data_IF_183087655576
#
_entry.id   IF_183087655576
#
_cell.length_a   1.000
_cell.length_b   1.000
_cell.length_c   1.000
_cell.angle_alpha   90.00
_cell.angle_beta   90.00
_cell.angle_gamma   90.00
#
_symmetry.space_group_name_H-M   'P 1'
#
loop_
_entity.id
_entity.type
_entity.pdbx_description
1 polymer ?
#
# COMPACT_ATOMS: atom_id res chain seq x y z
N UNK A 1 -28.20 21.07 -53.04
CA UNK A 1 -28.96 19.34 -52.50
C UNK A 1 -28.64 19.47 -50.48
N UNK A 2 -29.65 19.62 -50.64
CA UNK A 2 -30.08 19.54 -49.05
C UNK A 2 -30.61 18.49 -48.41
N UNK A 3 -30.50 18.58 -47.36
CA UNK A 3 -30.66 16.90 -46.47
C UNK A 3 -29.94 15.99 -46.18
N UNK A 4 -29.45 15.70 -44.88
CA UNK A 4 -29.85 16.13 -43.62
C UNK A 4 -29.35 15.04 -42.23
N UNK A 5 -29.09 15.83 -41.28
CA UNK A 5 -28.92 15.55 -40.22
C UNK A 5 -29.96 15.47 -39.31
N UNK A 6 -30.58 14.47 -38.83
CA UNK A 6 -31.90 14.72 -37.95
C UNK A 6 -31.44 15.01 -36.46
N UNK A 7 -31.29 16.20 -35.91
CA UNK A 7 -31.44 17.29 -34.77
C UNK A 7 -32.80 16.20 -33.72
N UNK A 8 -32.86 15.33 -32.74
CA UNK A 8 -33.98 15.23 -32.09
C UNK A 8 -33.30 16.07 -30.99
N UNK A 9 -34.90 16.63 -30.86
CA UNK A 9 -35.01 17.95 -30.07
C UNK A 9 -35.59 18.07 -28.39
N UNK A 10 -34.48 17.50 -27.64
CA UNK A 10 -34.99 17.33 -26.01
C UNK A 10 -34.52 18.50 -25.23
N UNK A 11 -35.25 19.31 -25.32
CA UNK A 11 -35.23 20.46 -24.10
C UNK A 11 -33.81 21.17 -23.90
N UNK A 12 -32.91 22.02 -24.90
CA UNK A 12 -33.18 23.19 -24.73
C UNK A 12 -31.37 23.53 -24.08
N UNK A 13 -30.53 22.30 -24.26
CA UNK A 13 -29.04 22.50 -24.09
C UNK A 13 -28.28 22.11 -25.35
N UNK A 14 -27.40 23.24 -25.73
CA UNK A 14 -26.43 23.05 -27.28
C UNK A 14 -24.92 22.89 -26.16
N UNK A 15 -24.63 21.29 -26.35
CA UNK A 15 -23.25 20.80 -26.19
C UNK A 15 -22.44 21.08 -27.25
N UNK A 16 -22.38 22.56 -27.11
CA UNK A 16 -21.15 22.71 -28.38
C UNK A 16 -19.97 23.97 -27.80
N UNK A 17 -19.39 24.01 -26.27
CA UNK A 17 -18.34 24.57 -25.61
C UNK A 17 -18.07 24.11 -24.35
N UNK A 18 -17.86 22.91 -24.33
CA UNK A 18 -17.25 21.93 -23.39
C UNK A 18 -15.69 21.86 -23.88
N UNK A 19 -14.98 22.55 -24.98
CA UNK A 19 -13.66 22.63 -24.88
C UNK A 19 -13.13 23.71 -24.66
N UNK A 20 -11.70 23.63 -24.34
CA UNK A 20 -11.15 24.57 -23.47
C UNK A 20 -11.52 26.04 -22.61
N UNK A 21 -11.89 25.56 -21.24
CA UNK A 21 -11.76 26.44 -20.49
C UNK A 21 -11.14 26.97 -19.60
N UNK A 22 -10.00 28.23 -20.12
CA UNK A 22 -9.24 28.67 -19.51
C UNK A 22 -8.41 28.15 -18.06
N UNK A 23 -7.65 27.81 -17.87
CA UNK A 23 -7.10 27.57 -16.99
C UNK A 23 -5.95 29.22 -16.16
N UNK A 24 -5.81 29.82 -16.90
CA UNK A 24 -5.37 30.66 -17.04
C UNK A 24 -5.27 31.98 -17.00
N UNK A 25 -6.89 32.33 -16.96
CA UNK A 25 -7.06 33.35 -16.31
C UNK A 25 -9.09 33.35 -16.05
N UNK A 26 -9.19 33.02 -14.71
CA UNK A 26 -10.65 33.43 -13.80
C UNK A 26 -11.63 34.01 -14.12
N UNK A 27 -12.20 33.89 -15.30
CA UNK A 27 -13.45 35.32 -15.63
C UNK A 27 -14.21 35.42 -14.19
N UNK A 28 -14.36 36.67 -13.47
CA UNK A 28 -15.34 36.88 -12.48
C UNK A 28 -16.22 36.21 -13.03
N UNK A 29 -17.09 36.56 -13.69
CA UNK A 29 -18.62 35.52 -13.57
C UNK A 29 -19.25 34.68 -13.54
N UNK A 30 -18.31 33.81 -14.08
CA UNK A 30 -18.91 32.33 -13.51
C UNK A 30 -18.50 31.85 -11.97
N UNK A 31 -18.29 32.77 -11.04
CA UNK A 31 -18.30 32.39 -9.79
C UNK A 31 -19.10 32.28 -9.07
N UNK A 32 -20.28 32.24 -9.46
CA UNK A 32 -21.54 31.65 -8.81
C UNK A 32 -22.69 31.08 -9.01
N UNK A 33 -22.16 29.35 -9.60
CA UNK A 33 -23.07 28.72 -9.27
C UNK A 33 -22.91 27.83 -7.75
N UNK A 34 -23.25 28.72 -6.69
CA UNK A 34 -23.57 27.82 -5.37
C UNK A 34 -24.71 27.44 -5.88
N UNK A 35 -24.92 26.19 -6.01
CA UNK A 35 -26.37 25.61 -5.95
C UNK A 35 -26.64 26.04 -4.28
N UNK A 36 -27.85 26.35 -4.62
CA UNK A 36 -28.65 27.01 -3.79
C UNK A 36 -28.69 25.46 -1.94
N UNK A 37 -28.46 25.87 -1.06
CA UNK A 37 -28.92 24.16 0.09
C UNK A 37 -30.18 24.46 -0.11
N UNK A 38 -30.34 23.15 -0.58
CA UNK A 38 -32.36 22.62 -0.20
C UNK A 38 -32.29 21.89 0.50
N UNK A 39 -31.17 21.59 1.66
CA UNK A 39 -31.14 20.92 2.58
C UNK A 39 -32.23 21.25 3.76
N UNK A 40 -33.29 20.48 3.92
CA UNK A 40 -34.37 20.71 5.02
C UNK A 40 -33.70 21.28 6.39
N UNK A 41 -34.96 21.21 6.95
CA UNK A 41 -34.09 21.82 8.35
C UNK A 41 -32.92 20.59 9.26
N UNK A 42 -33.06 19.92 8.36
CA UNK A 42 -31.94 18.78 9.25
C UNK A 42 -30.07 19.39 8.66
N UNK A 43 -30.69 19.48 7.18
CA UNK A 43 -29.49 19.85 6.60
C UNK A 43 -29.00 21.08 6.78
N UNK A 44 -29.86 22.23 7.15
CA UNK A 44 -29.09 23.27 7.63
C UNK A 44 -28.39 22.99 9.48
N UNK A 45 -28.86 22.07 10.12
CA UNK A 45 -28.61 21.66 11.45
C UNK A 45 -27.12 21.01 11.43
N UNK A 46 -27.05 19.79 10.44
CA UNK A 46 -26.11 19.48 9.84
C UNK A 46 -24.36 20.74 9.12
N UNK A 47 -25.25 22.04 9.06
CA UNK A 47 -23.92 22.44 8.09
C UNK A 47 -23.72 23.44 9.18
N UNK A 48 -24.32 23.70 10.52
CA UNK A 48 -24.25 24.93 11.53
C UNK A 48 -23.09 23.87 12.05
N UNK A 49 -23.55 22.56 12.63
CA UNK A 49 -22.67 21.69 13.22
C UNK A 49 -21.40 21.51 12.40
N UNK A 50 -21.23 21.08 11.76
CA UNK A 50 -20.12 20.82 10.90
C UNK A 50 -19.21 22.28 10.27
N UNK A 51 -20.08 23.41 10.03
CA UNK A 51 -18.99 24.43 10.65
C UNK A 51 -18.80 25.36 11.70
N UNK A 52 -19.50 25.14 12.49
CA UNK A 52 -19.24 25.17 14.31
C UNK A 52 -17.96 24.07 14.23
N UNK A 53 -17.82 23.06 13.88
CA UNK A 53 -16.84 21.92 14.29
C UNK A 53 -15.43 22.65 13.25
N UNK A 54 -15.59 22.90 12.19
CA UNK A 54 -14.60 23.51 11.19
C UNK A 54 -13.85 24.54 11.55
N UNK A 55 -14.74 25.19 12.52
CA UNK A 55 -14.08 26.89 12.88
C UNK A 55 -13.30 26.32 14.00
N UNK A 56 -13.97 25.50 14.82
CA UNK A 56 -13.73 25.15 16.19
C UNK A 56 -12.48 23.97 16.29
N UNK A 57 -12.27 23.39 15.06
CA UNK A 57 -10.79 22.66 14.74
C UNK A 57 -9.54 23.93 13.92
N UNK A 58 -9.92 24.36 13.29
CA UNK A 58 -8.85 25.39 12.86
C UNK A 58 -8.20 26.48 13.64
N UNK A 59 -9.33 26.87 14.77
CA UNK A 59 -9.04 27.82 15.70
C UNK A 59 -7.77 27.02 16.72
N UNK A 60 -7.87 26.08 16.57
CA UNK A 60 -7.56 25.29 17.89
C UNK A 60 -6.51 23.87 16.99
N UNK A 61 -6.28 23.99 16.21
CA UNK A 61 -5.72 22.57 14.98
C UNK A 61 -4.58 21.46 15.37
N UNK A 62 -3.83 22.22 16.66
CA UNK A 62 -2.75 21.63 17.04
C UNK A 62 -3.47 20.55 18.24
N UNK A 63 -4.81 21.37 18.83
CA UNK A 63 -4.97 20.79 20.41
C UNK A 63 -6.09 19.73 19.79
N UNK A 64 -6.88 19.90 18.57
CA UNK A 64 -7.87 18.62 17.88
C UNK A 64 -6.73 17.50 17.68
N UNK A 65 -6.10 17.63 16.71
CA UNK A 65 -4.93 16.61 16.69
C UNK A 65 -4.60 15.89 17.30
N UNK A 66 -3.90 16.73 18.69
CA UNK A 66 -3.25 16.04 20.03
C UNK A 66 -4.61 15.49 20.57
N UNK A 67 -5.74 15.64 20.39
CA UNK A 67 -6.83 15.41 21.33
C UNK A 67 -7.37 14.07 20.95
N UNK A 68 -7.40 13.89 19.09
CA UNK A 68 -7.77 12.86 18.70
C UNK A 68 -6.44 11.88 18.72
N UNK A 69 -5.08 12.05 18.93
CA UNK A 69 -4.60 11.08 18.85
C UNK A 69 -4.45 10.46 20.52
N UNK A 70 -5.38 11.19 21.26
CA UNK A 70 -4.94 10.61 22.95
C UNK A 70 -6.27 9.87 23.35
N UNK A 71 -7.08 10.29 22.47
CA UNK A 71 -8.47 9.40 21.76
C UNK A 71 -7.80 8.04 21.48
N UNK A 72 -7.55 8.43 20.13
CA UNK A 72 -7.27 6.62 19.72
C UNK A 72 -6.24 6.29 20.28
N UNK A 73 -5.26 6.47 21.31
CA UNK A 73 -4.15 5.61 22.08
C UNK A 73 -5.14 5.21 23.85
N UNK A 74 -6.30 5.79 23.84
CA UNK A 74 -6.96 5.89 25.12
C UNK A 74 -7.86 4.32 24.32
N UNK A 75 -8.19 4.26 23.36
CA UNK A 75 -9.51 3.58 22.38
C UNK A 75 -8.11 2.13 22.53
N UNK A 76 -6.81 2.10 21.57
CA UNK A 76 -6.07 1.31 22.33
C UNK A 76 -5.52 0.31 23.33
N UNK A 77 -5.30 1.33 24.38
CA UNK A 77 -5.21 0.91 25.55
C UNK A 77 -6.44 -0.04 26.02
N UNK A 78 -7.58 0.71 26.02
CA UNK A 78 -8.87 0.13 26.56
C UNK A 78 -8.66 -1.65 25.84
N UNK A 79 -8.91 -1.83 24.51
CA UNK A 79 -8.68 -2.82 23.87
C UNK A 79 -7.40 -3.49 23.97
N UNK A 80 -6.35 -3.28 24.87
CA UNK A 80 -5.19 -3.72 25.54
C UNK A 80 -5.90 -4.47 26.64
N UNK A 81 -6.53 -3.59 27.59
CA UNK A 81 -6.79 -4.35 28.87
C UNK A 81 -8.32 -5.50 28.47
N UNK A 82 -9.40 -5.54 27.68
CA UNK A 82 -9.86 -6.25 27.24
C UNK A 82 -9.15 -7.53 26.59
N UNK A 83 -8.36 -7.37 25.61
CA UNK A 83 -7.66 -8.52 25.28
C UNK A 83 -6.69 -9.20 26.65
N UNK A 84 -5.86 -8.61 27.20
CA UNK A 84 -4.92 -9.34 28.48
C UNK A 84 -6.69 -10.36 29.28
N UNK A 85 -7.08 -9.34 29.99
CA UNK A 85 -8.70 -9.53 30.69
C UNK A 85 -9.46 -11.30 30.00
N UNK A 86 -9.37 -11.45 28.46
CA UNK A 86 -10.18 -12.37 28.06
C UNK A 86 -9.16 -13.39 27.64
N UNK A 87 -7.41 -13.41 27.96
CA UNK A 87 -6.86 -14.27 27.81
C UNK A 87 -6.36 -14.84 29.01
N UNK A 88 -6.59 -13.93 30.37
CA UNK A 88 -6.90 -14.64 31.58
C UNK A 88 -7.39 -15.52 31.99
N UNK A 89 -8.83 -15.62 31.38
CA UNK A 89 -9.97 -16.00 31.72
C UNK A 89 -10.12 -17.02 31.11
N UNK A 90 -9.27 -17.04 29.69
CA UNK A 90 -9.55 -18.22 28.86
C UNK A 90 -8.78 -19.27 29.11
N UNK A 91 -7.50 -19.01 29.70
CA UNK A 91 -6.24 -20.19 29.45
C UNK A 91 -5.86 -20.61 28.49
N UNK A 92 -5.67 -19.80 27.44
CA UNK A 92 -6.06 -20.54 25.88
C UNK A 92 -3.84 -20.38 25.86
N UNK A 93 -3.28 -21.08 25.16
CA UNK A 93 -1.93 -21.38 25.25
C UNK A 93 -2.15 -20.11 23.56
N UNK A 94 -1.05 -19.54 23.74
CA UNK A 94 -0.75 -17.90 22.62
C UNK A 94 -0.39 -18.59 21.33
N UNK A 95 -1.57 -18.95 20.82
CA UNK A 95 -1.37 -19.17 19.04
C UNK A 95 -1.34 -18.14 17.95
N UNK A 96 0.06 -17.81 17.28
CA UNK A 96 0.26 -16.97 16.43
C UNK A 96 -0.68 -17.43 15.34
N UNK A 97 -1.15 -18.62 15.10
CA UNK A 97 -1.74 -19.01 14.14
C UNK A 97 -3.55 -18.72 14.03
N UNK A 98 -4.23 -18.63 15.15
CA UNK A 98 -5.58 -18.83 15.46
C UNK A 98 -5.67 -17.99 16.96
N UNK A 99 -6.87 -17.36 17.21
CA UNK A 99 -7.34 -16.44 18.20
C UNK A 99 -6.39 -14.81 18.84
N UNK A 100 -6.46 -15.18 20.38
CA UNK A 100 -6.23 -14.01 20.66
C UNK A 100 -4.73 -13.35 20.42
N UNK A 101 -4.08 -14.39 19.92
CA UNK A 101 -2.20 -13.97 19.64
C UNK A 101 -2.22 -13.10 18.33
N UNK A 102 -2.97 -13.51 17.63
CA UNK A 102 -3.03 -12.95 16.05
C UNK A 102 -3.33 -11.47 16.47
N UNK A 103 -4.68 -10.93 17.29
CA UNK A 103 -4.92 -9.68 17.86
C UNK A 103 -3.52 -8.95 18.26
N UNK A 104 -2.91 -9.54 19.11
CA UNK A 104 -2.42 -9.43 20.01
C UNK A 104 -0.81 -8.47 18.80
N UNK A 105 -1.00 -9.75 17.61
CA UNK A 105 0.53 -9.47 17.03
C UNK A 105 -0.41 -7.91 15.52
N UNK A 106 -1.46 -7.96 15.72
CA UNK A 106 -1.86 -6.77 14.80
C UNK A 106 -1.63 -5.69 15.34
N UNK A 107 -1.99 -5.71 17.09
CA UNK A 107 -1.44 -4.61 17.52
C UNK A 107 -0.57 -3.97 18.02
N UNK A 108 0.61 -4.73 17.98
CA UNK A 108 1.95 -4.63 18.08
C UNK A 108 2.64 -3.91 16.91
N UNK A 109 1.88 -4.59 15.58
CA UNK A 109 2.42 -3.78 14.53
C UNK A 109 1.99 -2.57 14.36
N UNK A 110 0.79 -2.33 14.47
CA UNK A 110 -0.25 -1.06 14.49
C UNK A 110 0.48 0.03 15.51
N UNK A 111 0.97 -0.45 17.10
CA UNK A 111 1.61 0.60 17.68
C UNK A 111 3.20 0.66 17.02
N UNK A 112 3.63 -0.69 16.68
CA UNK A 112 5.00 -0.10 15.87
C UNK A 112 5.13 0.89 14.89
N UNK A 113 4.00 0.96 14.12
CA UNK A 113 3.85 1.91 12.82
C UNK A 113 3.65 3.03 13.36
N UNK A 114 3.19 3.26 14.56
CA UNK A 114 2.16 4.66 15.35
C UNK A 114 3.94 5.02 16.02
N UNK A 115 4.41 4.27 16.18
CA UNK A 115 5.93 4.32 17.06
C UNK A 115 7.09 5.02 16.19
N UNK A 116 7.37 4.11 14.73
CA UNK A 116 7.91 4.41 14.03
C UNK A 116 7.40 6.05 13.05
N UNK A 117 6.54 6.03 13.24
CA UNK A 117 5.92 7.38 12.26
C UNK A 117 6.19 9.20 13.44
N UNK A 118 5.73 8.58 14.95
CA UNK A 118 6.02 9.86 15.50
C UNK A 118 7.61 9.83 16.19
N UNK A 119 8.13 9.30 16.30
CA UNK A 119 9.40 8.89 16.88
C UNK A 119 10.63 8.40 16.39
N UNK A 120 10.42 7.52 15.00
CA UNK A 120 11.25 7.00 15.12
C UNK A 120 12.16 8.02 13.52
N UNK A 121 11.17 8.48 13.13
CA UNK A 121 11.47 9.60 12.11
C UNK A 121 12.09 10.96 12.85
N UNK A 122 11.61 11.45 14.11
CA UNK A 122 12.85 12.47 14.51
C UNK A 122 13.65 12.10 15.22
N UNK A 123 13.87 10.44 15.54
CA UNK A 123 15.45 9.84 16.08
C UNK A 123 16.51 9.88 14.84
N UNK A 124 15.62 9.28 13.87
CA UNK A 124 16.58 8.58 13.23
C UNK A 124 16.95 9.39 11.84
N UNK A 125 16.19 10.16 11.53
CA UNK A 125 16.39 11.39 10.66
C UNK A 125 17.91 12.36 11.07
N UNK A 126 17.70 12.71 12.35
CA UNK A 126 18.66 13.65 12.52
C UNK A 126 20.40 12.69 13.04
N UNK A 127 20.24 11.39 12.82
CA UNK A 127 21.76 10.73 13.26
C UNK A 127 21.46 10.17 12.48
N UNK A 128 20.99 9.64 11.10
CA UNK A 128 21.39 9.69 9.76
C UNK A 128 21.78 10.55 8.85
N UNK A 129 21.35 11.52 9.20
CA UNK A 129 21.68 12.79 8.53
C UNK A 129 23.12 13.25 9.10
N UNK A 130 23.14 13.43 10.75
CA UNK A 130 24.24 13.64 10.98
C UNK A 130 25.44 12.76 10.36
N UNK A 131 25.53 11.03 10.44
CA UNK A 131 25.88 10.11 10.10
C UNK A 131 26.31 10.54 8.36
N UNK A 132 25.44 10.78 7.86
CA UNK A 132 25.24 11.18 6.18
C UNK A 132 26.06 12.37 5.99
N UNK A 133 26.12 13.95 6.90
CA UNK A 133 26.30 15.26 6.49
C UNK A 133 28.28 15.30 6.99
N UNK A 134 28.61 14.69 7.88
CA UNK A 134 30.16 13.91 8.43
C UNK A 134 31.00 13.98 6.95
N UNK A 135 31.60 15.15 6.50
CA UNK A 135 31.65 15.65 4.98
C UNK A 135 32.95 15.25 4.93
N UNK A 136 33.65 14.54 5.50
CA UNK A 136 34.99 13.95 5.27
C UNK A 136 35.24 13.81 4.01
N UNK A 137 34.20 12.50 3.50
CA UNK A 137 34.76 11.06 3.01
C UNK A 137 34.18 11.14 1.62
N UNK A 138 33.72 12.00 0.85
CA UNK A 138 32.60 12.27 -0.28
C UNK A 138 32.99 11.15 -1.34
N UNK A 139 34.70 11.26 -1.43
CA UNK A 139 35.35 10.30 -2.67
C UNK A 139 35.24 9.35 -2.21
N UNK A 140 35.31 8.22 -1.24
CA UNK A 140 35.14 7.04 -0.69
C UNK A 140 34.10 6.29 -0.41
N UNK A 141 32.74 6.80 -0.22
CA UNK A 141 31.56 6.46 -0.29
C UNK A 141 30.79 5.57 -1.24
N UNK A 142 31.80 5.70 -2.68
CA UNK A 142 31.35 5.03 -3.89
C UNK A 142 31.87 3.46 -3.72
N UNK A 143 33.20 3.84 -3.66
CA UNK A 143 34.39 2.72 -3.28
C UNK A 143 33.41 1.71 -2.11
N UNK A 144 33.11 2.33 -1.06
CA UNK A 144 32.76 1.55 0.17
C UNK A 144 31.45 1.05 -0.26
N UNK A 145 30.36 1.76 -0.68
CA UNK A 145 29.62 1.03 -1.27
C UNK A 145 29.51 0.28 -2.65
N UNK A 146 30.33 0.16 -3.45
CA UNK A 146 30.33 -0.70 -4.79
C UNK A 146 31.34 -1.84 -3.83
N UNK A 147 32.72 -1.78 -3.08
CA UNK A 147 33.09 -3.26 -2.00
C UNK A 147 31.80 -3.84 -1.40
N UNK A 148 30.77 -3.16 -0.65
CA UNK A 148 29.50 -3.77 0.15
C UNK A 148 29.18 -4.66 -1.17
N UNK A 149 28.46 -4.13 -1.81
CA UNK A 149 27.80 -4.66 -3.45
C UNK A 149 28.66 -5.79 -3.40
N UNK A 150 29.70 -5.70 -4.31
CA UNK A 150 30.33 -6.74 -4.72
C UNK A 150 30.24 -7.82 -3.97
N UNK A 151 31.07 -7.47 -2.30
CA UNK A 151 31.09 -8.82 -1.35
C UNK A 151 29.71 -9.10 -1.40
N UNK A 152 28.15 -8.41 -1.36
CA UNK A 152 27.29 -9.09 -0.90
C UNK A 152 27.11 -10.22 -2.48
N UNK A 153 27.32 -9.76 -3.57
CA UNK A 153 26.94 -10.20 -4.81
C UNK A 153 27.78 -11.65 -4.97
N UNK A 154 29.17 -11.31 -4.48
CA UNK A 154 29.73 -12.81 -4.18
C UNK A 154 29.15 -13.80 -3.52
N UNK A 155 28.86 -13.41 -2.01
CA UNK A 155 28.36 -14.30 -1.25
C UNK A 155 26.85 -14.78 -2.04
N UNK A 156 26.15 -14.28 -2.94
CA UNK A 156 24.70 -14.82 -3.11
C UNK A 156 25.20 -15.45 -4.57
N UNK A 157 26.24 -15.70 -5.53
CA UNK A 157 26.66 -16.13 -6.24
C UNK A 157 26.90 -17.64 -5.39
N UNK A 158 28.22 -17.81 -4.67
CA UNK A 158 28.62 -18.52 -3.61
C UNK A 158 27.89 -19.46 -3.13
N UNK A 159 26.42 -18.88 -2.48
CA UNK A 159 25.97 -19.43 -2.04
C UNK A 159 24.56 -20.23 -2.90
N UNK A 160 24.15 -19.60 -4.47
CA UNK A 160 23.98 -20.29 -5.61
C UNK A 160 24.57 -21.58 -5.71
N UNK A 161 25.74 -21.33 -5.74
CA UNK A 161 26.63 -22.28 -6.83
C UNK A 161 26.79 -23.61 -5.55
N UNK A 162 26.44 -23.16 -4.24
CA UNK A 162 26.55 -24.44 -2.97
C UNK A 162 24.99 -24.78 -3.28
N UNK A 163 23.72 -24.18 -3.36
CA UNK A 163 22.78 -25.02 -3.20
C UNK A 163 22.49 -25.75 -4.66
N UNK A 164 23.10 -25.17 -6.03
CA UNK A 164 23.12 -25.77 -7.56
C UNK A 164 24.12 -27.09 -7.65
N UNK A 165 24.70 -27.04 -6.62
CA UNK A 165 25.54 -28.13 -6.82
C UNK A 165 25.19 -29.69 -7.35
N UNK A 166 24.15 -29.74 -6.52
CA UNK A 166 23.14 -31.18 -6.58
C UNK A 166 21.84 -31.41 -7.90
N UNK A 167 21.36 -29.93 -8.23
CA UNK A 167 20.73 -30.23 -9.72
C UNK A 167 21.07 -28.92 -10.32
N UNK A 168 21.40 -29.90 -11.63
CA UNK A 168 21.59 -29.00 -12.67
C UNK A 168 20.01 -28.31 -13.60
N UNK A 169 19.06 -28.76 -13.11
CA UNK A 169 17.82 -27.75 -13.61
C UNK A 169 17.18 -26.22 -12.80
N UNK A 170 18.19 -26.61 -11.33
CA UNK A 170 18.23 -24.98 -11.18
C UNK A 170 18.82 -23.73 -11.62
N UNK A 171 20.21 -24.32 -12.31
CA UNK A 171 20.79 -23.87 -13.36
C UNK A 171 20.30 -22.81 -14.70
N UNK A 172 19.57 -23.29 -14.72
CA UNK A 172 18.33 -22.43 -16.19
C UNK A 172 17.63 -21.71 -15.25
N UNK A 173 17.39 -21.00 -14.07
CA UNK A 173 16.93 -20.53 -13.43
C UNK A 173 17.54 -19.25 -13.26
N UNK A 174 18.73 -19.71 -12.91
CA UNK A 174 20.01 -18.43 -13.21
C UNK A 174 20.40 -17.87 -14.50
N UNK A 175 20.38 -18.87 -15.52
CA UNK A 175 20.22 -18.39 -16.57
C UNK A 175 19.44 -17.32 -17.20
N UNK A 176 17.98 -18.04 -16.93
CA UNK A 176 16.72 -16.94 -16.95
C UNK A 176 17.08 -15.20 -16.08
N UNK A 177 17.16 -15.20 -15.28
CA UNK A 177 17.68 -13.69 -14.37
C UNK A 177 18.89 -13.28 -15.31
N UNK A 178 19.45 -13.53 -15.92
CA UNK A 178 20.56 -13.07 -16.45
C UNK A 178 20.72 -12.71 -17.62
N UNK A 179 19.25 -13.61 -19.00
CA UNK A 179 18.41 -13.37 -19.82
C UNK A 179 17.33 -11.86 -19.80
N UNK A 180 17.46 -11.81 -18.86
CA UNK A 180 16.49 -11.18 -18.57
C UNK A 180 17.23 -9.25 -18.13
N UNK A 181 18.38 -9.38 -17.25
CA UNK A 181 18.63 -8.36 -17.48
C UNK A 181 19.62 -8.10 -18.55
N UNK A 182 20.26 -8.65 -19.82
CA UNK A 182 20.31 -8.92 -21.20
C UNK A 182 19.21 -8.37 -21.76
N UNK A 183 18.36 -8.74 -22.31
CA UNK A 183 17.07 -8.08 -23.06
C UNK A 183 16.72 -6.51 -22.36
N UNK A 184 16.68 -6.35 -20.90
CA UNK A 184 16.59 -5.33 -20.47
C UNK A 184 17.59 -4.36 -20.77
N UNK A 185 18.47 -4.47 -20.83
CA UNK A 185 19.91 -3.82 -21.72
C UNK A 185 19.69 -3.11 -22.71
N UNK A 186 19.46 -4.46 -23.92
CA UNK A 186 19.59 -4.76 -25.45
C UNK A 186 18.20 -3.65 -25.48
N UNK A 187 17.29 -3.77 -24.94
CA UNK A 187 15.77 -3.01 -25.37
C UNK A 187 15.63 -1.44 -24.61
N UNK A 188 16.94 -1.08 -24.16
CA UNK A 188 16.87 0.42 -23.48
C UNK A 188 17.39 1.37 -24.54
N UNK A 189 16.54 2.29 -24.54
CA UNK A 189 16.98 3.47 -25.03
C UNK A 189 18.14 4.24 -25.38
N UNK A 190 18.55 4.50 -24.02
CA UNK A 190 19.62 5.06 -23.46
C UNK A 190 20.35 4.19 -22.58
N UNK A 191 21.39 2.92 -23.09
CA UNK A 191 21.92 2.16 -22.16
C UNK A 191 23.39 2.87 -21.56
N UNK A 192 24.07 3.78 -21.75
CA UNK A 192 25.11 4.40 -21.50
C UNK A 192 24.24 5.11 -19.88
N UNK A 193 23.00 5.40 -19.75
CA UNK A 193 22.46 6.31 -18.49
C UNK A 193 22.21 5.22 -17.45
N UNK A 194 22.55 4.06 -17.72
CA UNK A 194 22.07 2.98 -16.85
C UNK A 194 23.15 2.74 -15.35
N UNK A 195 22.15 2.99 -14.48
CA UNK A 195 23.13 3.01 -13.16
C UNK A 195 22.71 1.58 -12.52
N UNK A 196 24.14 1.44 -12.84
CA UNK A 196 24.56 -0.38 -12.28
C UNK A 196 24.32 -0.77 -10.77
N UNK A 197 24.55 0.65 -9.91
CA UNK A 197 23.76 0.21 -8.60
C UNK A 197 22.61 0.00 -8.36
N UNK A 198 21.93 0.57 -8.64
CA UNK A 198 20.51 0.39 -8.51
C UNK A 198 20.05 -1.02 -9.20
N UNK A 199 20.64 -0.87 -10.33
CA UNK A 199 20.17 -2.30 -11.08
C UNK A 199 20.42 -3.70 -10.02
N UNK A 200 21.95 -3.62 -9.87
CA UNK A 200 22.34 -4.88 -9.12
C UNK A 200 21.69 -5.04 -7.63
N UNK A 201 21.76 -3.65 -7.00
CA UNK A 201 21.30 -4.02 -5.39
C UNK A 201 19.50 -4.15 -5.74
N UNK A 202 18.93 -3.94 -6.75
CA UNK A 202 17.74 -4.54 -6.92
C UNK A 202 17.99 -6.09 -6.81
N UNK A 203 18.40 -6.17 -8.20
CA UNK A 203 18.38 -7.98 -7.74
C UNK A 203 19.03 -8.81 -7.20
N UNK A 204 20.03 -8.21 -5.95
CA UNK A 204 20.26 -8.67 -4.72
C UNK A 204 19.57 -8.77 -3.79
N UNK A 205 18.81 -7.78 -3.77
CA UNK A 205 17.37 -7.46 -2.92
C UNK A 205 16.03 -8.71 -3.08
N UNK A 206 15.82 -8.50 -4.47
CA UNK A 206 15.04 -9.78 -4.99
C UNK A 206 15.16 -11.27 -4.45
N UNK A 207 16.62 -11.97 -4.56
CA UNK A 207 17.19 -12.82 -4.53
C UNK A 207 17.35 -13.14 -2.52
N UNK A 208 17.61 -12.08 -1.79
CA UNK A 208 17.28 -12.25 -0.64
C UNK A 208 16.03 -12.53 -0.09
N UNK A 209 14.87 -11.49 -0.45
CA UNK A 209 13.49 -11.83 -0.23
C UNK A 209 13.17 -12.98 -0.71
N UNK A 210 13.44 -13.90 -1.69
CA UNK A 210 13.22 -14.83 -2.03
C UNK A 210 13.17 -15.92 -1.18
N UNK A 211 15.00 -15.61 -0.94
CA UNK A 211 15.88 -16.91 0.17
C UNK A 211 14.59 -16.99 1.59
N UNK A 212 14.50 -15.62 1.73
CA UNK A 212 13.94 -14.90 3.29
C UNK A 212 12.60 -15.69 3.36
N UNK A 213 11.47 -15.56 1.81
CA UNK A 213 10.12 -15.86 1.79
C UNK A 213 10.26 -17.54 1.71
N UNK A 214 11.04 -18.16 0.57
CA UNK A 214 10.72 -19.43 -0.04
C UNK A 214 11.52 -20.53 0.67
N UNK A 215 12.93 -20.32 0.92
CA UNK A 215 14.04 -20.94 1.35
C UNK A 215 13.83 -20.86 3.30
N UNK A 216 14.09 -19.93 3.94
CA UNK A 216 13.66 -19.76 5.22
C UNK A 216 12.43 -20.41 5.55
N UNK A 217 12.69 -21.55 6.73
CA UNK A 217 11.11 -21.75 7.20
C UNK A 217 10.37 -21.26 7.65
N UNK A 218 11.08 -20.36 8.73
CA UNK A 218 10.33 -19.59 9.27
C UNK A 218 9.40 -18.32 8.64
N UNK A 219 10.17 -18.38 7.50
CA UNK A 219 10.23 -17.25 6.36
C UNK A 219 8.35 -17.49 5.52
N UNK A 220 8.50 -18.82 5.35
CA UNK A 220 7.46 -19.52 4.78
C UNK A 220 6.62 -19.47 5.25
N UNK A 221 6.27 -19.57 6.78
CA UNK A 221 5.30 -19.76 8.06
C UNK A 221 4.63 -18.16 7.52
N UNK A 222 5.41 -17.37 7.92
CA UNK A 222 5.67 -16.25 7.99
C UNK A 222 4.31 -15.54 6.89
N UNK A 223 4.56 -16.22 5.78
CA UNK A 223 3.89 -15.70 4.36
C UNK A 223 2.55 -16.74 3.98
N UNK A 224 2.78 -17.90 4.92
CA UNK A 224 0.99 -18.59 4.37
C UNK A 224 0.27 -18.01 5.40
N UNK A 225 0.72 -17.49 7.12
CA UNK A 225 0.04 -16.78 7.66
C UNK A 225 -0.70 -15.41 7.66
N UNK A 226 -0.05 -14.91 6.51
CA UNK A 226 -0.29 -13.64 6.09
C UNK A 226 -1.50 -13.85 4.46
N UNK A 227 -0.76 -14.61 3.95
CA UNK A 227 -1.60 -15.58 2.36
C UNK A 227 -3.19 -16.08 3.50
N UNK A 228 -3.26 -16.93 4.26
CA UNK A 228 -4.37 -17.07 5.05
C UNK A 228 -5.47 -15.90 5.57
N UNK A 229 -4.67 -14.43 6.32
CA UNK A 229 -5.40 -13.46 6.16
C UNK A 229 -5.93 -12.98 5.10
N UNK A 230 -5.13 -13.14 3.42
CA UNK A 230 -5.58 -12.51 2.43
C UNK A 230 -7.14 -13.56 1.84
N UNK A 231 -6.96 -14.32 1.86
CA UNK A 231 -7.81 -15.76 2.20
C UNK A 231 -8.86 -15.07 2.71
N UNK A 232 -9.34 -14.59 3.81
CA UNK A 232 -10.24 -14.32 5.01
C UNK A 232 -11.18 -13.42 4.53
N UNK A 233 -10.02 -12.38 4.03
CA UNK A 233 -10.97 -11.19 3.27
C UNK A 233 -11.49 -11.39 2.24
N UNK A 234 -10.71 -12.29 0.80
CA UNK A 234 -11.32 -12.56 -0.15
C UNK A 234 -13.05 -13.48 -0.07
N UNK A 235 -12.88 -14.57 1.04
CA UNK A 235 -14.27 -15.02 1.41
C UNK A 235 -15.31 -14.02 1.92
N UNK A 236 -14.89 -13.02 2.63
CA UNK A 236 -15.70 -11.54 2.52
C UNK A 236 -16.35 -11.11 1.52
N UNK A 237 -15.03 -11.09 0.48
CA UNK A 237 -16.35 -10.71 -1.26
C UNK A 237 -17.36 -11.49 -1.71
N UNK A 238 -16.50 -13.02 -1.36
CA UNK A 238 -17.15 -14.40 -1.68
C UNK A 238 -18.84 -14.27 -1.56
N UNK A 239 -19.07 -14.27 0.02
CA UNK A 239 -20.29 -13.90 0.95
C UNK A 239 -21.34 -12.44 0.35
N UNK A 240 -20.07 -11.40 0.18
CA UNK A 240 -21.31 -10.21 -0.59
C UNK A 240 -21.82 -10.71 -1.84
N UNK A 241 -20.75 -11.69 -2.70
CA UNK A 241 -21.15 -11.92 -4.19
C UNK A 241 -22.48 -13.01 -4.24
N UNK A 242 -22.25 -13.27 -2.70
CA UNK A 242 -23.42 -14.62 -2.88
C UNK A 242 -24.59 -14.21 -2.36
N UNK A 243 -24.57 -13.11 -1.56
CA UNK A 243 -25.88 -11.86 -1.73
C UNK A 243 -26.41 -11.25 -2.52
N UNK A 244 -25.70 -10.46 -3.74
CA UNK A 244 -25.87 -9.85 -4.59
C UNK A 244 -26.73 -11.21 -5.91
N UNK A 245 -25.67 -11.88 -6.13
CA UNK A 245 -25.95 -12.42 -7.13
C UNK A 245 -26.69 -13.98 -6.96
N UNK A 246 -27.33 -14.20 -6.06
CA UNK A 246 -27.45 -15.87 -5.25
C UNK A 246 -26.89 -16.82 -5.36
N UNK A 247 -26.63 -18.11 -4.69
CA UNK A 247 -25.92 -19.07 -4.25
C UNK A 247 -25.74 -19.84 -6.11
N UNK A 248 -26.78 -20.06 -6.50
CA UNK A 248 -27.05 -20.92 -7.68
C UNK A 248 -25.70 -20.46 -9.11
N UNK A 249 -25.92 -19.32 -9.14
CA UNK A 249 -24.74 -18.14 -10.17
C UNK A 249 -22.97 -18.69 -9.67
N UNK A 250 -23.11 -18.58 -8.33
CA UNK A 250 -22.05 -18.69 -7.75
C UNK A 250 -21.51 -19.79 -7.11
N UNK A 251 -22.27 -20.88 -6.59
CA UNK A 251 -21.52 -22.00 -6.03
C UNK A 251 -21.39 -23.32 -6.97
N UNK A 252 -22.84 -23.33 -7.41
CA UNK A 252 -23.28 -24.23 -9.00
C UNK A 252 -22.57 -24.45 -9.97
N UNK A 253 -22.93 -22.60 -10.42
CA UNK A 253 -21.94 -22.81 -12.11
C UNK A 253 -20.90 -22.19 -11.92
N UNK A 254 -20.50 -21.57 -10.72
CA UNK A 254 -19.43 -21.37 -10.52
C UNK A 254 -18.46 -20.20 -11.58
N UNK A 255 -18.80 -19.38 -12.04
CA UNK A 255 -19.53 -18.16 -13.35
C UNK A 255 -18.48 -17.08 -12.50
N UNK A 256 -17.26 -17.45 -13.34
CA UNK A 256 -15.87 -17.02 -12.86
C UNK A 256 -15.98 -15.13 -13.14
N UNK A 257 -16.74 -14.15 -14.35
CA UNK A 257 -17.43 -13.32 -13.78
C UNK A 257 -17.64 -13.11 -12.72
N UNK A 258 -19.03 -13.27 -11.84
CA UNK A 258 -19.44 -12.86 -11.01
C UNK A 258 -19.05 -12.98 -9.77
N UNK A 259 -18.30 -14.14 -9.52
CA UNK A 259 -17.08 -14.37 -8.60
C UNK A 259 -15.66 -13.43 -8.23
N UNK A 260 -15.34 -13.30 -9.33
CA UNK A 260 -13.59 -12.34 -9.61
C UNK A 260 -14.42 -10.92 -9.43
N UNK A 261 -15.61 -10.30 -10.25
CA UNK A 261 -15.92 -9.18 -10.48
C UNK A 261 -16.50 -8.50 -8.90
N UNK A 262 -17.02 -9.49 -8.29
CA UNK A 262 -17.86 -8.64 -6.98
C UNK A 262 -16.48 -8.89 -6.36
N UNK A 263 -15.68 -9.29 -6.09
CA UNK A 263 -13.97 -9.35 -4.90
C UNK A 263 -13.31 -7.83 -5.78
N UNK A 264 -13.11 -7.64 -6.84
CA UNK A 264 -12.43 -6.33 -7.38
C UNK A 264 -13.56 -4.63 -7.02
N UNK A 265 -14.78 -4.94 -6.95
CA UNK A 265 -15.22 -3.89 -6.63
C UNK A 265 -16.16 -4.11 -5.77
#
# INVERSE_FOLDING_TARGET
MELGESKETISGITLGSFDTADILHPDPAKRELYLKPCAGPLGTLIFKFRRAVGDGVENNSRLCVISFKLLALALVAVYIGFLINNFIITGCKLDWKYGYGKAFIYLAVVLWCVIYYNWLKYIILPVFSSLAQNGIYSRSKRYIKCIIQGVLLILIIAFIIYDTSNYRRRLMSVIGIVFFLFISIVFSKHPEYIRWDTMISGVILQVLFGIMAIRWETGRKILEGLADNIVIFLNYGHEGAVFVYGSFLINEKMVFAFQALSTLY
#
